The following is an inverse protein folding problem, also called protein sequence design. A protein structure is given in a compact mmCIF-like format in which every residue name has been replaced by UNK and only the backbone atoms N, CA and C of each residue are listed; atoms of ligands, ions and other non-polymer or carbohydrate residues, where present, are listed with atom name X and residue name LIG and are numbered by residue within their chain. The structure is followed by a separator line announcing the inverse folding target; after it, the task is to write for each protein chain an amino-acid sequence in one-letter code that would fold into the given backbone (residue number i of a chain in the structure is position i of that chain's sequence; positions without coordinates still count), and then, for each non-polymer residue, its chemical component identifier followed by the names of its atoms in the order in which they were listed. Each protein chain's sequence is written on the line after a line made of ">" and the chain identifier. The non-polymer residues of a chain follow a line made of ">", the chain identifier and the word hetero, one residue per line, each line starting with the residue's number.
data_IF_414512543704
#
_entry.id   IF_414512543704
#
_cell.length_a   1.000
_cell.length_b   1.000
_cell.length_c   1.000
_cell.angle_alpha   90.00
_cell.angle_beta   90.00
_cell.angle_gamma   90.00
#
_symmetry.space_group_name_H-M   'P 1'
#
loop_
_entity.id
_entity.type
_entity.pdbx_description
1 polymer ?
#
# COMPACT_ATOMS: atom_id res chain seq x y z
N UNK A 1 6.51 -2.09 6.57
CA UNK A 1 7.18 -3.24 7.33
C UNK A 1 5.89 -4.27 6.78
N UNK A 2 4.88 -3.99 6.37
CA UNK A 2 4.04 -5.25 6.15
C UNK A 2 4.47 -6.10 5.15
N UNK A 3 4.65 -5.90 4.12
CA UNK A 3 5.14 -6.37 2.44
C UNK A 3 6.85 -6.20 2.95
N UNK A 4 7.68 -7.07 2.51
CA UNK A 4 9.51 -6.91 2.48
C UNK A 4 9.52 -7.29 1.30
N UNK A 5 8.95 -8.94 0.58
CA UNK A 5 9.24 -8.82 -0.72
C UNK A 5 7.54 -9.12 -1.20
N UNK A 6 7.04 -8.56 -2.50
CA UNK A 6 6.48 -8.40 -3.31
C UNK A 6 6.29 -8.65 -4.67
N UNK A 7 5.39 -9.16 -5.32
CA UNK A 7 5.12 -8.36 -6.76
C UNK A 7 4.40 -7.29 -6.76
N UNK A 8 5.21 -6.48 -8.08
CA UNK A 8 4.51 -5.64 -8.59
C UNK A 8 4.24 -5.51 -10.27
N UNK A 9 2.70 -5.85 -10.59
CA UNK A 9 2.46 -5.87 -11.83
C UNK A 9 2.29 -4.79 -12.35
N UNK A 10 2.57 -4.57 -13.51
CA UNK A 10 2.28 -3.10 -14.84
C UNK A 10 1.33 -4.00 -15.97
N UNK A 11 0.19 -3.54 -15.76
CA UNK A 11 -0.94 -3.52 -16.60
C UNK A 11 -1.01 -2.52 -17.67
N UNK A 12 -1.84 -2.44 -18.67
CA UNK A 12 -2.47 -1.09 -19.34
C UNK A 12 -3.26 -0.52 -18.78
N UNK A 13 -3.83 -0.73 -17.98
CA UNK A 13 -4.66 0.14 -16.93
C UNK A 13 -4.18 0.28 -15.81
N UNK A 14 -2.82 -0.14 -15.39
CA UNK A 14 -1.99 0.78 -14.05
C UNK A 14 -1.06 -0.67 -13.70
N UNK A 15 -0.88 0.26 -12.33
CA UNK A 15 0.00 -0.69 -11.70
C UNK A 15 -0.83 -1.45 -10.49
N UNK A 16 -0.37 -2.68 -10.49
CA UNK A 16 -1.09 -3.28 -9.10
C UNK A 16 -0.23 -4.25 -7.96
N UNK A 17 -0.53 -4.19 -6.82
CA UNK A 17 0.39 -4.76 -5.46
C UNK A 17 -0.68 -5.77 -5.30
N UNK A 18 -0.89 -6.77 -5.20
CA UNK A 18 -1.69 -7.63 -4.34
C UNK A 18 -1.00 -8.75 -3.25
N UNK A 19 -0.71 -8.50 -2.21
CA UNK A 19 0.35 -9.47 -1.59
C UNK A 19 -0.37 -9.66 -0.26
N UNK A 20 0.18 -10.78 0.79
CA UNK A 20 -0.25 -11.08 2.14
C UNK A 20 1.33 -10.76 2.55
N UNK A 21 0.81 -10.54 3.97
CA UNK A 21 2.09 -10.27 4.76
C UNK A 21 2.74 -12.17 5.44
N UNK A 22 3.16 -12.08 6.23
CA UNK A 22 4.00 -13.30 6.33
C UNK A 22 3.33 -14.40 6.81
N UNK A 23 2.21 -13.67 7.79
CA UNK A 23 1.48 -14.78 8.78
C UNK A 23 -0.08 -14.68 7.86
N UNK A 24 -0.44 -14.49 6.68
CA UNK A 24 -1.74 -14.53 5.86
C UNK A 24 -2.96 -13.89 6.92
N UNK A 25 -2.50 -12.94 7.81
CA UNK A 25 -3.90 -12.22 8.52
C UNK A 25 -3.85 -11.17 8.07
N UNK A 26 -2.99 -10.17 6.89
CA UNK A 26 -3.11 -8.80 6.55
C UNK A 26 -2.98 -9.02 4.79
N UNK A 27 -4.01 -8.92 4.28
CA UNK A 27 -3.81 -8.66 2.68
C UNK A 27 -3.86 -7.19 2.29
N UNK A 28 -2.69 -6.96 1.61
CA UNK A 28 -2.31 -5.27 0.96
C UNK A 28 -3.05 -5.76 -0.25
N UNK A 29 -4.01 -4.48 -0.73
CA UNK A 29 -3.94 -4.58 -2.24
C UNK A 29 -3.76 -3.16 -2.56
N UNK A 30 -2.91 -2.34 -3.06
CA UNK A 30 -2.73 -1.48 -3.98
C UNK A 30 -3.20 -1.25 -5.45
N UNK A 31 -3.96 -0.23 -6.46
CA UNK A 31 -4.16 -0.11 -7.46
C UNK A 31 -3.85 1.36 -7.87
N UNK A 32 -2.77 1.22 -8.90
CA UNK A 32 -2.50 2.89 -9.22
C UNK A 32 -2.92 2.57 -10.87
N UNK A 33 -3.96 3.99 -10.83
CA UNK A 33 -4.49 3.82 -12.11
C UNK A 33 -3.95 4.71 -13.20
N UNK A 34 -3.32 3.88 -14.58
CA UNK A 34 -2.69 4.46 -15.74
C UNK A 34 -3.27 6.03 -15.74
N UNK A 35 -4.52 6.50 -15.77
CA UNK A 35 -4.82 8.09 -15.94
C UNK A 35 -4.07 8.80 -14.77
N UNK A 36 -3.89 8.56 -13.78
CA UNK A 36 -3.15 9.11 -12.77
C UNK A 36 -1.84 9.82 -12.60
N UNK A 37 -1.00 9.11 -14.34
CA UNK A 37 0.36 9.08 -13.93
C UNK A 37 0.34 10.59 -15.44
N UNK A 38 1.20 11.75 -14.90
CA UNK A 38 1.44 12.22 -16.30
C UNK A 38 2.15 11.55 -17.63
N UNK A 39 2.51 10.45 -17.41
CA UNK A 39 2.93 9.72 -18.57
C UNK A 39 3.07 8.23 -18.05
N UNK A 40 2.00 7.23 -18.62
CA UNK A 40 2.04 5.97 -18.66
C UNK A 40 1.82 4.96 -19.75
N UNK A 41 2.84 3.90 -19.71
CA UNK A 41 2.82 3.28 -21.27
C UNK A 41 3.26 1.61 -20.84
N UNK A 42 2.18 0.73 -21.17
CA UNK A 42 2.99 -0.59 -20.83
C UNK A 42 2.88 -1.39 -22.19
N UNK A 43 3.58 -1.82 -23.29
CA UNK A 43 3.68 -1.99 -24.06
C UNK A 43 3.44 -3.93 -24.36
N UNK A 44 3.31 -4.57 -23.10
CA UNK A 44 2.97 -5.71 -22.84
C UNK A 44 1.71 -5.94 -22.03
N UNK A 45 0.75 -7.46 -22.38
CA UNK A 45 -0.35 -6.94 -21.61
C UNK A 45 -0.44 -7.11 -20.18
N UNK A 46 0.69 -7.92 -19.42
CA UNK A 46 1.18 -7.78 -17.97
C UNK A 46 2.45 -7.96 -18.64
N UNK A 47 3.38 -7.18 -17.13
CA UNK A 47 4.66 -7.29 -16.65
C UNK A 47 4.64 -7.86 -15.15
N UNK A 48 5.59 -8.77 -14.63
CA UNK A 48 5.28 -9.43 -13.30
C UNK A 48 6.60 -8.98 -12.69
N UNK A 49 6.74 -8.06 -11.95
CA UNK A 49 8.23 -8.10 -11.16
C UNK A 49 8.31 -8.37 -9.74
N UNK A 50 9.26 -9.08 -9.38
CA UNK A 50 9.78 -8.88 -7.67
C UNK A 50 10.57 -8.29 -7.08
N UNK A 51 10.00 -7.89 -6.39
CA UNK A 51 10.60 -6.48 -5.56
C UNK A 51 10.70 -6.52 -4.21
N UNK A 52 11.96 -6.44 -3.69
CA UNK A 52 12.60 -5.93 -2.47
C UNK A 52 11.90 -4.52 -2.07
N UNK A 53 10.80 -4.41 -1.17
CA UNK A 53 10.66 -3.38 -0.94
C UNK A 53 11.05 -2.31 0.39
N UNK A 54 11.93 -2.69 0.67
CA UNK A 54 12.65 -2.39 2.21
C UNK A 54 13.89 -1.17 0.51
N UNK A 55 14.45 -2.16 -0.23
CA UNK A 55 15.15 -1.53 -0.82
C UNK A 55 14.78 -0.20 -1.94
N UNK A 56 13.53 -0.73 -2.27
CA UNK A 56 13.10 0.46 -3.30
C UNK A 56 12.26 1.57 -2.62
N UNK A 57 11.95 1.09 -1.02
CA UNK A 57 11.93 2.60 -0.29
C UNK A 57 13.24 3.31 -0.03
N UNK A 58 14.25 2.53 0.03
CA UNK A 58 15.69 3.65 0.47
C UNK A 58 15.88 4.56 -1.36
N UNK A 59 15.09 3.63 -2.35
CA UNK A 59 15.68 4.34 -3.38
C UNK A 59 15.06 5.69 -3.70
N UNK A 60 13.60 5.50 -3.39
CA UNK A 60 12.17 6.36 -3.49
C UNK A 60 12.25 7.33 -2.66
N UNK A 61 12.86 7.16 -1.27
CA UNK A 61 13.37 7.99 -0.24
C UNK A 61 13.98 9.56 -0.03
N UNK A 62 14.66 8.89 -1.35
CA UNK A 62 16.05 10.05 -2.02
C UNK A 62 14.75 11.10 -2.87
N UNK A 63 14.06 10.85 -3.37
CA UNK A 63 13.45 12.09 -3.83
C UNK A 63 13.18 13.38 -3.72
N UNK A 64 13.14 14.39 -3.83
CA UNK A 64 12.91 15.62 -3.71
C UNK A 64 11.73 16.11 -4.15
N UNK A 65 10.73 17.11 -2.98
CA UNK A 65 9.40 17.43 -3.61
C UNK A 65 9.18 18.13 -4.92
N UNK A 66 9.86 18.47 -5.53
CA UNK A 66 10.04 19.22 -6.78
C UNK A 66 10.77 18.06 -7.97
N UNK A 67 11.10 16.75 -7.75
CA UNK A 67 11.72 16.05 -8.69
C UNK A 67 10.42 14.84 -9.23
N UNK A 68 10.43 15.10 -9.97
CA UNK A 68 9.74 13.83 -11.11
C UNK A 68 10.57 12.61 -11.28
N UNK A 69 9.27 11.56 -10.56
CA UNK A 69 9.67 10.34 -10.63
C UNK A 69 9.34 9.69 -12.15
N UNK A 70 10.59 8.92 -12.92
CA UNK A 70 10.29 7.88 -13.99
C UNK A 70 10.69 6.75 -13.43
N UNK A 71 9.87 5.63 -13.51
CA UNK A 71 10.15 3.97 -13.42
C UNK A 71 9.54 3.60 -14.37
N UNK A 72 10.56 2.76 -15.01
CA UNK A 72 10.98 2.16 -16.44
C UNK A 72 11.74 0.95 -16.29
N UNK A 73 11.04 0.13 -17.34
CA UNK A 73 12.05 -1.17 -17.52
C UNK A 73 12.43 -1.09 -19.13
N UNK A 74 14.11 -1.21 -18.89
CA UNK A 74 14.49 -1.49 -20.36
C UNK A 74 14.36 -2.61 -21.32
N UNK A 75 14.88 -2.35 -22.48
CA UNK A 75 14.44 -3.63 -23.00
C UNK A 75 15.62 -4.62 -22.68
N UNK A 76 16.80 -4.55 -22.56
CA UNK A 76 17.52 -5.50 -22.23
C UNK A 76 17.74 -6.46 -21.15
N UNK A 77 16.89 -5.36 -20.17
CA UNK A 77 16.25 -5.85 -18.52
C UNK A 77 15.57 -6.98 -18.77
N UNK A 78 14.74 -7.00 -19.26
CA UNK A 78 13.42 -7.79 -20.05
C UNK A 78 13.88 -9.13 -20.71
N UNK A 79 13.60 -9.98 -20.65
CA UNK A 79 14.69 -11.19 -21.63
C UNK A 79 13.57 -12.48 -21.03
N UNK A 80 13.00 -13.11 -22.09
CA UNK A 80 12.08 -14.36 -22.22
C UNK A 80 11.12 -14.06 -20.51
N UNK A 81 10.53 -13.07 -21.17
CA UNK A 81 9.12 -13.03 -19.45
C UNK A 81 9.92 -12.34 -18.21
N UNK A 82 10.98 -12.49 -18.11
CA UNK A 82 11.72 -12.47 -17.01
C UNK A 82 12.49 -10.83 -16.70
N UNK A 83 12.14 -10.19 -15.68
CA UNK A 83 12.65 -8.66 -15.36
C UNK A 83 13.75 -8.45 -14.65
N UNK A 84 15.22 -8.05 -14.69
CA UNK A 84 16.26 -8.11 -14.16
C UNK A 84 15.89 -7.36 -12.83
N UNK A 85 16.01 -6.07 -13.85
CA UNK A 85 16.31 -4.18 -13.04
C UNK A 85 15.10 -3.66 -13.59
N UNK A 86 14.81 -2.62 -12.45
CA UNK A 86 13.95 -1.58 -12.12
C UNK A 86 14.16 -0.61 -12.34
N UNK A 87 14.15 0.40 -13.31
CA UNK A 87 14.97 1.74 -13.39
C UNK A 87 14.34 3.01 -12.49
N UNK A 88 14.87 3.75 -12.25
CA UNK A 88 14.03 4.90 -11.55
C UNK A 88 14.60 5.87 -11.77
N UNK A 89 14.60 6.93 -12.63
CA UNK A 89 15.26 8.31 -13.00
C UNK A 89 14.70 9.34 -12.56
N UNK A 90 15.27 10.32 -11.56
CA UNK A 90 14.66 11.52 -10.67
C UNK A 90 15.26 12.71 -11.60
N UNK A 91 14.42 13.37 -12.01
CA UNK A 91 14.50 14.98 -12.80
C UNK A 91 14.10 15.65 -12.03
N UNK A 92 14.90 17.01 -11.61
CA UNK A 92 14.74 18.20 -11.45
C UNK A 92 15.18 18.94 -12.33
N UNK A 93 13.90 19.94 -12.89
CA UNK A 93 14.18 20.95 -13.74
C UNK A 93 14.57 22.24 -13.35
N UNK A 94 14.60 22.50 -12.32
CA UNK A 94 15.17 23.76 -11.58
C UNK A 94 16.71 24.03 -11.83
N UNK A 95 17.33 23.00 -11.47
CA UNK A 95 18.50 22.65 -10.89
C UNK A 95 19.07 21.92 -12.23
N UNK A 96 18.36 21.11 -13.00
CA UNK A 96 18.66 20.92 -13.91
C UNK A 96 19.51 19.33 -13.56
N UNK A 97 19.13 18.60 -12.39
CA UNK A 97 19.60 17.34 -12.28
C UNK A 97 19.16 15.82 -12.41
N UNK A 98 19.53 15.46 -12.99
CA UNK A 98 19.23 14.13 -13.70
C UNK A 98 19.92 12.83 -12.75
N UNK A 99 19.27 12.12 -12.01
CA UNK A 99 19.33 10.70 -11.20
C UNK A 99 19.36 9.55 -11.82
N UNK A 100 19.97 8.68 -12.17
CA UNK A 100 19.30 7.39 -12.54
C UNK A 100 20.18 6.22 -11.52
N UNK A 101 18.59 5.34 -10.98
CA UNK A 101 19.07 3.86 -10.44
C UNK A 101 18.55 2.80 -10.82
N UNK A 102 19.41 1.89 -10.70
CA UNK A 102 18.93 0.71 -11.01
C UNK A 102 18.84 -0.12 -9.93
N UNK A 103 17.06 -0.85 -9.03
CA UNK A 103 16.93 -1.60 -8.65
C UNK A 103 17.26 -2.81 -9.20
N UNK A 104 17.89 -3.67 -8.92
CA UNK A 104 18.54 -5.45 -8.89
C UNK A 104 16.90 -5.75 -8.31
N UNK A 105 16.15 -6.62 -9.55
CA UNK A 105 14.49 -7.71 -8.99
C UNK A 105 15.18 -8.52 -8.23
N UNK A 106 14.35 -9.42 -7.87
CA UNK A 106 14.04 -10.91 -7.17
C UNK A 106 13.33 -11.46 -8.32
N UNK A 107 12.94 -12.40 -8.14
CA UNK A 107 12.27 -13.70 -9.05
C UNK A 107 11.15 -13.16 -8.38
N UNK A 108 10.00 -13.17 -9.38
CA UNK A 108 8.19 -12.91 -8.66
C UNK A 108 7.62 -14.00 -8.60
N UNK A 109 6.97 -14.22 -7.35
CA UNK A 109 6.20 -15.49 -7.50
C UNK A 109 4.57 -15.14 -8.25
N UNK A 110 4.66 -16.86 -8.80
CA UNK A 110 3.38 -16.38 -9.52
C UNK A 110 2.18 -17.01 -8.91
N UNK A 111 2.16 -16.98 -7.95
CA UNK A 111 1.10 -17.57 -7.55
C UNK A 111 0.12 -16.26 -7.10
N UNK A 112 -0.80 -16.27 -8.23
CA UNK A 112 -1.92 -15.11 -7.77
C UNK A 112 -3.08 -14.99 -7.11
N UNK A 113 -2.90 -14.24 -5.95
CA UNK A 113 -3.90 -13.71 -5.16
C UNK A 113 -4.68 -13.28 -5.47
N UNK A 114 -5.48 -13.65 -5.27
CA UNK A 114 -7.53 -12.60 -5.78
C UNK A 114 -7.73 -12.56 -4.81
N UNK A 115 -8.25 -11.22 -4.61
CA UNK A 115 -9.53 -10.43 -3.56
C UNK A 115 -10.48 -11.77 -3.31
N UNK A 116 -11.02 -12.46 -2.35
CA UNK A 116 -12.31 -12.90 -2.19
C UNK A 116 -13.13 -11.59 -2.45
N UNK A 117 -14.28 -11.86 -3.18
CA UNK A 117 -15.50 -11.32 -2.96
C UNK A 117 -16.20 -12.19 -1.52
N UNK A 118 -15.79 -10.80 -0.58
CA UNK A 118 -17.21 -10.32 0.74
C UNK A 118 -18.01 -9.58 0.79
N UNK A 119 -19.30 -10.00 1.56
CA UNK A 119 -20.14 -9.07 1.52
C UNK A 119 -20.19 -8.43 3.04
N UNK A 120 -19.61 -7.72 3.55
CA UNK A 120 -19.55 -7.19 4.75
C UNK A 120 -20.57 -7.13 5.63
N UNK A 121 -21.10 -7.22 6.97
CA UNK A 121 -22.16 -6.89 7.27
C UNK A 121 -21.83 -5.42 7.50
N UNK A 122 -21.37 -4.65 8.03
CA UNK A 122 -21.37 -3.13 8.26
C UNK A 122 -19.90 -2.67 7.56
N UNK A 123 -20.32 -1.61 7.02
CA UNK A 123 -19.19 -0.47 6.38
C UNK A 123 -19.37 1.09 7.06
N UNK A 124 -18.05 1.10 7.67
CA UNK A 124 -17.83 2.41 8.33
C UNK A 124 -16.86 3.07 7.48
N UNK A 125 -17.61 4.57 7.51
CA UNK A 125 -16.84 5.59 7.37
C UNK A 125 -16.26 6.56 8.39
N UNK A 126 -15.19 6.99 8.59
CA UNK A 126 -14.63 7.92 9.79
C UNK A 126 -13.31 8.54 9.31
N UNK A 127 -12.98 9.98 9.86
CA UNK A 127 -11.55 10.33 9.29
C UNK A 127 -10.35 9.82 9.79
N UNK A 128 -9.76 9.84 9.32
CA UNK A 128 -8.30 8.85 9.75
C UNK A 128 -7.41 9.47 10.33
N UNK A 129 -7.24 10.79 10.96
CA UNK A 129 -7.37 11.71 12.10
C UNK A 129 -7.64 10.69 13.41
N UNK A 130 -9.18 10.85 13.36
CA UNK A 130 -9.81 10.29 14.01
C UNK A 130 -9.47 9.09 14.79
N UNK A 131 -9.03 8.02 14.07
CA UNK A 131 -8.81 6.61 13.52
C UNK A 131 -7.44 6.29 14.40
N UNK A 132 -6.48 7.24 13.40
CA UNK A 132 -5.16 7.48 14.39
C UNK A 132 -5.06 7.81 15.64
N UNK A 133 -5.80 9.00 16.03
CA UNK A 133 -5.72 8.93 17.73
C UNK A 133 -6.19 7.79 18.31
N UNK A 134 -7.38 7.53 18.16
CA UNK A 134 -7.98 6.14 18.87
C UNK A 134 -6.94 5.11 19.00
N UNK A 135 -6.05 4.77 17.88
CA UNK A 135 -5.20 3.57 17.46
C UNK A 135 -4.36 4.36 18.51
N UNK A 136 -3.75 5.52 18.48
CA UNK A 136 -2.72 5.61 18.94
C UNK A 136 -2.41 5.84 21.10
N UNK A 137 -3.92 6.10 20.71
CA UNK A 137 -4.38 6.75 23.11
C UNK A 137 -4.38 4.95 22.98
N UNK A 138 -5.06 4.21 22.66
CA UNK A 138 -5.31 2.51 23.11
C UNK A 138 -3.50 1.66 23.17
N UNK A 139 -3.01 1.99 21.61
CA UNK A 139 -1.58 0.92 21.82
C UNK A 139 -0.74 1.80 22.93
N UNK A 140 -1.18 2.93 24.05
CA UNK A 140 -0.65 2.78 24.96
C UNK A 140 -1.11 1.74 26.44
N UNK A 141 -1.43 1.21 26.00
CA UNK A 141 -2.25 0.29 26.85
C UNK A 141 -2.06 -1.11 26.42
N UNK A 142 -2.41 -1.36 25.66
CA UNK A 142 -2.09 -3.16 24.77
C UNK A 142 -1.92 -2.81 23.12
N UNK A 143 -1.03 -3.84 23.38
CA UNK A 143 -1.02 -4.37 21.32
C UNK A 143 -2.35 -4.99 20.81
N UNK A 144 -3.40 -5.44 21.44
CA UNK A 144 -4.71 -5.90 20.96
C UNK A 144 -5.53 -5.00 21.14
N UNK A 145 -6.43 -4.74 19.90
CA UNK A 145 -7.66 -3.88 20.28
C UNK A 145 -8.68 -4.74 19.66
N UNK A 146 -9.54 -4.76 20.05
CA UNK A 146 -11.03 -5.21 20.24
C UNK A 146 -11.66 -4.19 19.27
N UNK A 147 -12.70 -4.41 18.08
CA UNK A 147 -13.19 -3.71 17.12
C UNK A 147 -14.45 -4.11 16.85
N UNK A 148 -15.98 -3.78 17.60
CA UNK A 148 -16.93 -3.97 17.12
C UNK A 148 -17.96 -2.97 17.06
N UNK A 149 -18.79 -3.12 15.97
CA UNK A 149 -19.80 -2.55 15.65
C UNK A 149 -21.16 -3.23 16.17
N UNK A 150 -21.87 -2.28 16.76
CA UNK A 150 -23.25 -1.77 17.41
C UNK A 150 -24.35 -1.73 17.18
N UNK A 151 -24.99 -1.92 16.35
CA UNK A 151 -26.20 -0.99 16.08
C UNK A 151 -25.64 0.38 15.31
N UNK A 152 -26.08 1.83 15.61
CA UNK A 152 -25.16 2.66 14.99
C UNK A 152 -23.90 3.31 16.23
N UNK A 153 -23.18 2.28 16.57
CA UNK A 153 -21.76 2.74 17.38
C UNK A 153 -20.95 1.48 17.44
N UNK A 154 -19.75 2.17 17.37
CA UNK A 154 -18.52 1.59 16.95
C UNK A 154 -17.51 1.44 18.42
N UNK A 155 -17.10 0.24 18.45
CA UNK A 155 -16.62 0.14 19.86
C UNK A 155 -15.16 -0.48 20.11
N UNK A 156 -14.24 0.44 20.25
CA UNK A 156 -12.90 -0.02 20.64
C UNK A 156 -12.86 -0.18 21.82
N UNK A 157 -12.07 -1.59 22.11
CA UNK A 157 -11.65 -1.73 23.49
C UNK A 157 -10.49 -2.13 23.75
N UNK A 158 -9.62 -2.51 24.57
CA UNK A 158 -8.57 -2.70 24.89
C UNK A 158 -7.88 -3.17 26.11
N UNK A 159 -7.23 -4.47 26.44
CA UNK A 159 -6.87 -4.46 28.24
C UNK A 159 -5.60 -4.96 27.72
N UNK A 160 -4.92 -4.06 28.56
CA UNK A 160 -3.21 -4.40 29.02
C UNK A 160 -3.20 -4.70 30.36
N UNK A 161 -1.98 -5.04 30.83
CA UNK A 161 -1.46 -5.91 32.00
C UNK A 161 -2.11 -4.78 33.67
N UNK A 162 -1.95 -2.98 33.10
CA UNK A 162 -2.00 -2.76 34.10
C UNK A 162 -3.77 -1.52 34.11
N UNK A 163 -4.10 -1.49 32.96
CA UNK A 163 -5.31 -0.61 32.15
C UNK A 163 -6.01 -1.54 31.66
N UNK A 164 -7.40 -1.09 31.45
CA UNK A 164 -8.12 -1.61 30.56
C UNK A 164 -9.13 0.17 30.16
N UNK A 165 -9.19 0.29 28.64
CA UNK A 165 -9.94 0.79 27.98
C UNK A 165 -11.07 0.97 27.17
N UNK A 166 -12.19 1.43 26.95
CA UNK A 166 -12.83 1.05 26.09
C UNK A 166 -13.91 3.04 25.28
N UNK A 167 -13.69 2.94 24.14
CA UNK A 167 -14.07 4.28 23.61
C UNK A 167 -15.33 3.93 22.49
N UNK A 168 -16.38 4.53 22.74
CA UNK A 168 -17.10 4.72 22.65
C UNK A 168 -17.96 5.79 20.92
N UNK A 169 -18.05 5.28 19.88
CA UNK A 169 -18.25 6.60 18.70
C UNK A 169 -19.55 6.34 18.68
N UNK A 170 -20.24 6.80 18.31
CA UNK A 170 -21.97 6.95 17.67
C UNK A 170 -21.90 7.36 16.39
N UNK A 171 -22.71 7.13 15.32
CA UNK A 171 -22.53 7.96 14.30
C UNK A 171 -22.95 9.65 14.40
N UNK A 172 -22.42 10.15 13.55
CA UNK A 172 -22.48 12.09 13.91
C UNK A 172 -22.74 12.64 12.37
N UNK A 173 -22.84 13.23 12.07
CA UNK A 173 -23.03 14.09 10.63
C UNK A 173 -21.54 14.77 10.75
N UNK A 174 -20.87 14.35 9.34
CA UNK A 174 -19.51 14.85 8.92
C UNK A 174 -17.87 14.04 10.29
N UNK A 175 -18.26 13.16 10.46
CA UNK A 175 -17.41 12.63 11.68
C UNK A 175 -17.34 11.03 11.24
N UNK A 176 -18.38 10.55 11.72
CA UNK A 176 -18.69 8.50 11.61
C UNK A 176 -20.16 8.45 10.78
N UNK A 177 -20.30 7.71 9.58
CA UNK A 177 -21.40 7.05 8.89
C UNK A 177 -21.43 5.69 9.30
N UNK A 178 -22.40 5.00 9.23
CA UNK A 178 -22.50 3.86 9.20
C UNK A 178 -23.45 3.58 7.16
N UNK A 179 -22.78 2.95 6.07
CA UNK A 179 -22.98 2.82 5.29
C UNK A 179 -24.49 1.42 5.17
N UNK A 180 -25.74 1.10 5.21
CA UNK A 180 -26.05 0.05 5.09
C UNK A 180 -25.81 -0.34 3.89
#
# INVERSE_FOLDING_TARGET
>A
DILLETNISFQKDGIRIINMDKSHTILAHLYLNAENFEHYECKKDKIIIGVNMFHLFKLINSIDNDDTLTIYIENNDYVDGITSHLGLKFENGDIKQCKTQKLRLIEPDLEELQVPDVTFSSIINLPSSDFQKIIRDLSCISDKLEIKSVSNELIFKCSGQFASAEIHRAESDGSMEFIV
#
